data_IF_092592468061
#
_entry.id   IF_092592468061
#
_cell.length_a   1.000
_cell.length_b   1.000
_cell.length_c   1.000
_cell.angle_alpha   90.00
_cell.angle_beta   90.00
_cell.angle_gamma   90.00
#
_symmetry.space_group_name_H-M   'P 1'
#
loop_
_entity.id
_entity.type
_entity.pdbx_description
1 polymer ?
#
# COMPACT_ATOMS: atom_id res chain seq x y z
N UNK A 1 -5.92 23.21 -6.88
CA UNK A 1 -5.72 22.41 -5.99
C UNK A 1 -6.02 23.26 -4.65
N UNK A 2 -7.17 23.09 -3.22
CA UNK A 2 -7.52 23.41 -2.15
C UNK A 2 -5.74 23.27 -1.53
N UNK A 3 -5.24 24.28 -0.90
CA UNK A 3 -3.86 23.93 -0.23
C UNK A 3 -4.14 23.37 0.55
N UNK A 4 -5.04 23.09 1.13
CA UNK A 4 -4.71 22.07 2.81
C UNK A 4 -4.00 20.60 2.76
N UNK A 5 -4.54 19.89 1.65
CA UNK A 5 -4.04 18.69 1.18
C UNK A 5 -2.55 18.81 1.06
N UNK A 6 -1.71 19.46 -0.26
CA UNK A 6 -0.95 20.14 -0.59
C UNK A 6 -0.10 19.46 0.64
N UNK A 7 -0.55 21.12 1.81
CA UNK A 7 0.09 21.20 2.80
C UNK A 7 0.05 19.99 4.10
N UNK A 8 -0.97 19.74 4.22
CA UNK A 8 -0.72 18.19 4.86
C UNK A 8 0.13 17.19 4.01
N UNK A 9 0.70 17.04 3.04
CA UNK A 9 1.65 16.58 2.11
C UNK A 9 2.92 16.86 2.42
N UNK A 10 3.23 17.97 1.99
CA UNK A 10 4.28 18.67 2.73
C UNK A 10 4.57 18.44 3.99
N UNK A 11 3.81 18.44 4.97
CA UNK A 11 3.94 18.07 6.61
C UNK A 11 4.75 16.84 6.42
N UNK A 12 3.85 15.82 6.25
CA UNK A 12 4.23 14.09 6.45
C UNK A 12 5.63 13.85 5.47
N UNK A 13 5.43 14.78 4.18
CA UNK A 13 6.69 14.25 3.32
C UNK A 13 8.11 15.12 4.00
N UNK A 14 9.18 14.92 4.74
CA UNK A 14 10.29 15.03 4.63
C UNK A 14 10.86 16.13 4.19
N UNK A 15 10.51 15.62 2.98
CA UNK A 15 11.19 16.71 1.90
C UNK A 15 10.44 16.70 0.69
N UNK A 16 10.37 18.37 0.60
CA UNK A 16 9.25 19.07 -0.95
C UNK A 16 9.89 18.34 -2.16
N UNK A 17 8.37 18.15 -2.63
CA UNK A 17 8.01 17.37 -4.11
C UNK A 17 8.50 18.61 -4.66
N UNK A 18 9.42 17.76 -6.07
CA UNK A 18 10.19 18.33 -7.21
C UNK A 18 9.04 18.81 -7.85
N UNK A 19 8.77 20.24 -8.33
CA UNK A 19 7.81 21.02 -9.22
C UNK A 19 7.44 19.67 -10.32
N UNK A 20 8.18 19.34 -11.16
CA UNK A 20 8.06 18.49 -12.18
C UNK A 20 9.11 17.99 -12.09
N UNK A 21 8.87 16.01 -12.39
CA UNK A 21 9.74 14.88 -12.39
C UNK A 21 10.26 14.63 -13.60
N UNK A 22 11.40 15.39 -13.40
CA UNK A 22 12.40 14.99 -14.69
C UNK A 22 13.85 14.78 -14.20
N UNK A 23 14.15 14.10 -13.21
CA UNK A 23 15.09 13.77 -12.28
C UNK A 23 15.36 12.05 -12.33
N UNK A 24 15.75 11.60 -12.12
CA UNK A 24 16.09 9.82 -12.30
C UNK A 24 16.85 9.88 -10.75
N UNK A 25 15.91 8.77 -10.41
CA UNK A 25 16.57 7.98 -9.04
C UNK A 25 15.85 8.79 -7.73
N UNK A 26 14.86 7.86 -7.19
CA UNK A 26 13.43 8.98 -6.20
C UNK A 26 13.12 10.09 -6.18
N UNK A 27 12.74 10.81 -7.28
CA UNK A 27 12.52 12.17 -6.68
C UNK A 27 10.94 11.78 -6.37
N UNK A 28 10.52 12.41 -5.07
CA UNK A 28 9.30 12.88 -4.74
C UNK A 28 8.57 14.04 -5.53
N UNK A 29 7.54 14.02 -6.41
CA UNK A 29 7.60 14.67 -7.40
C UNK A 29 5.80 15.23 -7.70
N UNK A 30 5.66 16.44 -7.74
CA UNK A 30 4.34 16.65 -8.78
C UNK A 30 4.41 17.11 -10.01
N UNK A 31 2.91 16.46 -10.91
CA UNK A 31 3.20 16.54 -12.51
C UNK A 31 4.13 15.13 -12.69
N UNK A 32 4.33 13.92 -12.53
CA UNK A 32 5.46 12.56 -12.71
C UNK A 32 5.30 12.84 -14.43
N UNK A 33 6.12 12.72 -15.58
CA UNK A 33 6.08 12.42 -16.89
C UNK A 33 5.95 10.36 -16.95
N UNK A 34 4.95 10.15 -17.06
CA UNK A 34 4.91 8.40 -17.17
C UNK A 34 4.53 8.28 -18.34
N UNK A 35 5.47 7.86 -18.81
CA UNK A 35 5.62 7.15 -20.80
C UNK A 35 4.85 5.93 -20.84
N UNK A 36 4.00 5.80 -22.12
CA UNK A 36 3.12 4.28 -22.27
C UNK A 36 3.73 4.51 -23.56
N UNK A 37 4.20 3.21 -24.30
CA UNK A 37 3.35 2.85 -25.57
C UNK A 37 2.25 3.24 -26.11
N UNK A 38 1.90 3.47 -27.13
CA UNK A 38 0.28 3.63 -27.93
C UNK A 38 1.03 3.01 -29.64
N UNK A 39 -0.43 2.47 -30.40
CA UNK A 39 -0.29 2.50 -31.68
C UNK A 39 0.39 3.32 -32.25
N UNK A 40 0.84 5.14 -31.64
CA UNK A 40 1.48 5.73 -32.66
C UNK A 40 2.65 5.87 -32.05
N UNK A 41 3.45 5.02 -31.07
CA UNK A 41 4.95 5.12 -30.62
C UNK A 41 5.00 5.34 -29.03
N UNK A 42 5.60 6.37 -28.54
CA UNK A 42 5.65 6.24 -26.44
C UNK A 42 4.38 7.58 -26.67
N UNK A 43 3.91 7.96 -25.94
CA UNK A 43 3.08 8.71 -25.11
C UNK A 43 3.40 9.27 -23.66
N UNK A 44 3.08 10.62 -23.40
CA UNK A 44 3.28 10.91 -21.91
C UNK A 44 1.73 11.38 -21.35
N UNK A 45 1.87 10.63 -20.07
CA UNK A 45 0.59 11.47 -19.29
C UNK A 45 1.67 11.73 -17.82
N UNK A 46 0.87 12.46 -16.78
CA UNK A 46 1.29 12.80 -15.69
C UNK A 46 0.14 12.40 -14.77
N UNK A 47 0.92 11.68 -13.53
CA UNK A 47 0.20 11.47 -12.41
C UNK A 47 0.75 12.60 -11.30
N UNK A 48 -0.22 13.11 -10.63
CA UNK A 48 -0.54 14.46 -9.91
C UNK A 48 0.55 13.83 -8.78
N UNK A 49 0.99 13.13 -8.11
CA UNK A 49 2.01 12.64 -7.33
C UNK A 49 2.40 11.74 -8.11
N UNK A 50 4.13 11.34 -7.55
CA UNK A 50 4.79 9.81 -7.46
C UNK A 50 5.65 10.14 -6.76
N UNK A 51 5.95 9.02 -5.75
CA UNK A 51 7.71 8.53 -5.36
C UNK A 51 7.86 7.39 -5.59
N UNK A 52 8.97 7.32 -5.89
CA UNK A 52 9.45 5.37 -6.43
C UNK A 52 9.44 4.91 -5.18
N UNK A 53 9.31 3.55 -5.60
CA UNK A 53 9.12 2.63 -4.79
C UNK A 53 8.22 2.80 -3.49
N UNK A 54 7.21 3.80 -3.63
CA UNK A 54 6.31 4.32 -2.71
C UNK A 54 4.52 4.35 -3.29
N UNK A 55 4.60 4.96 -3.99
CA UNK A 55 3.11 5.12 -4.80
C UNK A 55 3.17 6.01 -5.68
N UNK A 56 1.61 5.87 -6.33
CA UNK A 56 1.36 6.88 -7.37
C UNK A 56 0.28 7.28 -6.81
N UNK A 57 -0.01 8.58 -6.85
CA UNK A 57 -1.12 9.67 -6.70
C UNK A 57 -1.87 10.32 -7.28
N UNK A 58 -3.68 10.25 -7.52
CA UNK A 58 -4.19 10.87 -8.52
C UNK A 58 -5.28 11.43 -7.30
N UNK A 59 -5.57 12.97 -7.65
CA UNK A 59 -6.48 13.49 -6.57
C UNK A 59 -7.32 14.46 -7.60
N UNK A 60 -8.77 14.22 -7.14
CA UNK A 60 -10.00 14.85 -7.78
C UNK A 60 -10.36 15.87 -6.96
N UNK A 61 -10.91 16.74 -7.71
CA UNK A 61 -11.88 17.54 -6.53
C UNK A 61 -13.48 16.89 -6.90
N UNK A 62 -14.03 17.05 -5.84
CA UNK A 62 -15.18 16.59 -5.71
C UNK A 62 -16.02 17.93 -5.58
N UNK A 63 -17.11 18.17 -6.53
CA UNK A 63 -17.87 19.51 -6.38
C UNK A 63 -18.63 19.36 -5.38
N UNK A 64 -19.26 21.13 -4.81
CA UNK A 64 -21.15 21.36 -4.21
C UNK A 64 -21.01 21.71 -6.17
N UNK A 65 -22.42 21.40 -6.20
CA UNK A 65 -22.94 22.41 -7.33
C UNK A 65 -22.26 22.72 -8.41
N UNK A 66 -21.28 23.17 -8.63
CA UNK A 66 -20.78 24.01 -9.41
C UNK A 66 -19.16 23.95 -9.98
N UNK A 67 -18.53 23.72 -8.90
CA UNK A 67 -17.21 23.85 -8.94
C UNK A 67 -16.45 22.28 -8.64
N UNK A 68 -15.19 22.07 -9.29
CA UNK A 68 -14.70 20.40 -9.12
C UNK A 68 -15.12 19.07 -9.94
N UNK A 69 -14.67 17.82 -10.22
CA UNK A 69 -14.43 16.96 -11.70
C UNK A 69 -15.72 16.43 -11.48
N UNK A 70 -16.69 16.11 -10.46
CA UNK A 70 -18.36 15.92 -10.38
C UNK A 70 -18.95 16.44 -9.08
N UNK A 71 -20.02 15.99 -9.33
CA UNK A 71 -21.21 16.76 -7.61
C UNK A 71 -20.86 15.24 -7.38
N UNK A 72 -20.70 15.06 -6.00
CA UNK A 72 -20.36 14.26 -4.43
C UNK A 72 -21.75 13.59 -4.65
N UNK A 73 -22.04 12.31 -4.55
CA UNK A 73 -23.45 11.62 -4.46
C UNK A 73 -24.02 11.36 -5.77
N UNK A 74 -23.11 11.45 -6.85
CA UNK A 74 -23.76 11.44 -8.25
C UNK A 74 -22.79 10.26 -8.88
N UNK A 75 -23.40 9.65 -9.87
CA UNK A 75 -22.97 8.94 -10.96
C UNK A 75 -21.80 9.47 -11.33
N UNK A 76 -21.91 10.15 -11.91
CA UNK A 76 -20.65 11.17 -12.61
C UNK A 76 -19.62 11.01 -11.56
N UNK A 77 -19.82 11.55 -10.51
CA UNK A 77 -18.78 11.31 -9.92
C UNK A 77 -18.13 10.01 -8.94
N UNK A 78 -18.90 8.70 -8.70
CA UNK A 78 -18.65 7.73 -8.92
C UNK A 78 -17.49 7.45 -9.78
N UNK A 79 -17.88 7.45 -11.61
CA UNK A 79 -17.40 7.91 -12.33
C UNK A 79 -16.02 8.13 -12.28
N UNK A 80 -15.82 9.34 -11.58
CA UNK A 80 -14.36 9.80 -12.63
C UNK A 80 -13.80 9.64 -11.32
N UNK A 81 -14.42 8.60 -9.81
CA UNK A 81 -13.35 8.09 -8.96
C UNK A 81 -12.64 6.85 -9.39
N UNK A 82 -13.73 6.06 -10.07
CA UNK A 82 -13.22 5.07 -10.62
C UNK A 82 -12.47 5.05 -12.02
N UNK A 83 -12.54 6.25 -12.52
CA UNK A 83 -11.86 6.59 -13.93
C UNK A 83 -10.07 7.21 -13.65
N UNK A 84 -10.31 7.50 -12.07
CA UNK A 84 -9.16 8.00 -11.37
C UNK A 84 -8.20 6.97 -10.91
N UNK A 85 -8.64 5.89 -10.24
CA UNK A 85 -8.56 4.02 -9.93
C UNK A 85 -7.42 3.78 -11.20
N UNK A 86 -8.22 3.70 -12.34
CA UNK A 86 -7.96 2.89 -13.28
C UNK A 86 -6.92 3.82 -14.12
N UNK A 87 -6.74 4.87 -14.43
CA UNK A 87 -6.13 5.83 -14.70
C UNK A 87 -4.45 5.58 -13.76
N UNK A 88 -4.50 5.94 -12.55
CA UNK A 88 -3.36 5.34 -11.55
C UNK A 88 -2.47 4.09 -11.76
N UNK A 89 -3.69 2.90 -11.50
CA UNK A 89 -3.12 1.75 -11.98
C UNK A 89 -2.67 1.48 -13.43
N UNK A 90 -3.01 1.95 -14.11
CA UNK A 90 -2.22 1.66 -15.80
C UNK A 90 -0.74 2.52 -15.44
N UNK A 91 -0.93 3.75 -14.34
CA UNK A 91 0.45 4.34 -14.28
C UNK A 91 1.60 3.66 -13.64
N UNK A 92 0.97 2.83 -12.63
CA UNK A 92 1.65 1.83 -11.68
C UNK A 92 1.98 0.96 -12.56
N UNK A 93 1.26 0.20 -13.80
CA UNK A 93 2.23 -0.54 -15.07
C UNK A 93 2.40 -0.21 -15.76
N UNK A 94 3.31 0.90 -15.90
CA UNK A 94 4.02 1.42 -16.86
C UNK A 94 5.12 0.58 -16.71
N UNK A 95 5.58 0.48 -17.95
CA UNK A 95 6.76 -0.77 -18.24
C UNK A 95 8.41 0.62 -18.00
N UNK A 96 8.25 1.81 -18.21
CA UNK A 96 9.23 3.06 -17.56
C UNK A 96 9.39 2.72 -16.29
N UNK A 97 8.83 2.66 -15.62
CA UNK A 97 9.37 3.00 -14.29
C UNK A 97 9.55 1.71 -13.27
N UNK A 98 10.49 2.32 -12.90
CA UNK A 98 11.83 0.93 -12.62
C UNK A 98 11.56 0.00 -11.35
N UNK A 99 10.12 0.04 -10.72
CA UNK A 99 9.77 -0.65 -10.05
C UNK A 99 8.02 -0.33 -9.88
N UNK A 100 7.20 -1.49 -9.52
CA UNK A 100 6.08 -1.43 -8.97
C UNK A 100 5.37 -0.85 -7.76
N UNK A 101 4.92 0.05 -7.65
CA UNK A 101 5.03 0.92 -6.52
C UNK A 101 3.84 -0.09 -5.17
N UNK A 102 3.77 0.36 -4.30
CA UNK A 102 3.50 -0.92 -3.34
C UNK A 102 1.90 -0.37 -3.08
N UNK A 103 1.37 1.11 -3.61
CA UNK A 103 0.25 2.14 -3.15
C UNK A 103 0.16 2.53 -4.41
N UNK A 104 -1.02 2.66 -4.86
CA UNK A 104 -2.17 3.37 -5.85
C UNK A 104 -3.00 4.26 -4.81
N UNK A 105 -3.11 5.26 -4.98
CA UNK A 105 -3.64 6.56 -3.64
C UNK A 105 -4.35 7.22 -4.72
N UNK A 106 -5.90 7.13 -4.14
CA UNK A 106 -6.85 8.36 -4.90
C UNK A 106 -7.33 9.39 -3.75
N UNK A 107 -7.24 10.42 -4.37
CA UNK A 107 -8.28 11.09 -2.94
C UNK A 107 -8.95 12.46 -3.89
N UNK A 108 -10.22 12.33 -2.71
CA UNK A 108 -11.13 13.74 -3.01
C UNK A 108 -10.64 14.57 -2.09
N UNK A 109 -10.43 15.55 -2.69
CA UNK A 109 -9.33 16.71 -1.62
C UNK A 109 -10.10 16.87 -0.75
N UNK A 110 -11.39 17.17 -0.25
CA UNK A 110 -11.93 17.44 0.55
C UNK A 110 -12.77 16.42 0.98
N UNK A 111 -12.65 15.34 1.13
CA UNK A 111 -13.75 14.17 1.34
C UNK A 111 -12.15 13.25 2.36
N UNK A 112 -11.68 12.21 1.31
CA UNK A 112 -11.48 10.79 1.47
C UNK A 112 -9.92 10.29 0.94
N UNK A 113 -8.92 9.54 1.22
CA UNK A 113 -8.21 8.78 0.47
C UNK A 113 -8.48 7.48 0.19
N UNK A 114 -8.68 7.01 -1.08
CA UNK A 114 -9.03 5.23 -1.01
C UNK A 114 -7.64 4.96 -1.63
N UNK A 115 -7.17 3.96 -1.12
CA UNK A 115 -5.85 3.22 -1.11
C UNK A 115 -5.73 1.41 -1.81
N UNK A 116 -4.86 1.74 -2.14
CA UNK A 116 -4.85 -0.21 -2.62
C UNK A 116 -3.48 -0.49 -2.73
N UNK A 117 -3.40 -1.31 -1.71
CA UNK A 117 -2.15 -2.07 -1.42
C UNK A 117 -1.73 -3.35 -1.83
N UNK A 118 -0.19 -3.06 -2.65
CA UNK A 118 -0.17 -4.55 -3.45
C UNK A 118 1.37 -4.32 -3.72
N UNK A 119 2.09 -5.01 -3.17
CA UNK A 119 3.58 -5.13 -3.28
C UNK A 119 4.01 -5.73 -4.62
N UNK A 120 3.11 -6.86 -4.90
CA UNK A 120 2.79 -7.59 -6.29
C UNK A 120 2.51 -6.70 -7.58
N UNK A 121 2.19 -5.93 -7.36
CA UNK A 121 1.57 -4.93 -8.48
C UNK A 121 -0.33 -5.55 -8.52
N UNK A 122 -0.57 -6.41 -8.17
CA UNK A 122 -2.24 -6.13 -8.27
C UNK A 122 -2.91 -5.99 -7.11
N UNK A 123 -3.44 -4.57 -7.62
CA UNK A 123 -4.14 -4.12 -6.72
C UNK A 123 -5.51 -4.44 -6.82
N UNK A 124 -6.32 -5.44 -7.35
CA UNK A 124 -7.16 -5.60 -7.92
C UNK A 124 -7.98 -4.57 -8.50
N UNK A 125 -9.73 -4.96 -8.57
CA UNK A 125 -10.45 -3.29 -9.01
C UNK A 125 -11.13 -2.80 -8.03
N UNK A 126 -11.46 -1.80 -8.35
CA UNK A 126 -12.02 0.27 -7.43
C UNK A 126 -12.78 -0.29 -6.73
N UNK A 127 -13.19 -1.80 -6.45
CA UNK A 127 -14.35 -2.06 -4.80
C UNK A 127 -13.30 -2.47 -4.14
N UNK A 128 -11.52 -3.13 -4.23
CA UNK A 128 -10.90 -3.23 -3.07
C UNK A 128 -9.86 -2.17 -2.40
N UNK A 129 -10.49 -1.21 -2.33
CA UNK A 129 -9.88 0.03 -1.44
C UNK A 129 -9.84 -0.14 -0.53
N UNK A 130 -9.13 0.51 0.65
CA UNK A 130 -9.34 0.89 2.00
C UNK A 130 -9.55 2.54 2.01
N UNK A 131 -10.60 2.98 2.32
CA UNK A 131 -11.10 4.47 2.40
C UNK A 131 -10.64 4.84 4.01
N UNK A 132 -10.25 5.98 4.04
CA UNK A 132 -9.04 6.60 4.75
C UNK A 132 -10.21 7.93 4.76
N UNK A 133 -11.45 8.36 5.45
CA UNK A 133 -11.71 9.61 6.20
C UNK A 133 -11.08 10.56 6.36
N UNK A 134 -11.15 11.98 6.50
CA UNK A 134 -9.57 12.96 6.41
C UNK A 134 -9.92 13.10 7.78
N UNK A 135 -10.99 12.71 8.76
CA UNK A 135 -11.03 13.21 10.42
C UNK A 135 -10.42 11.89 10.75
N UNK A 136 -10.37 10.83 10.28
CA UNK A 136 -9.48 9.03 10.58
C UNK A 136 -7.95 9.44 10.61
N UNK A 137 -6.92 10.60 10.40
CA UNK A 137 -6.22 11.01 10.31
C UNK A 137 -5.91 11.36 11.57
N UNK A 138 -6.92 12.26 12.43
CA UNK A 138 -6.73 12.64 13.92
C UNK A 138 -6.33 11.43 14.64
N UNK A 139 -6.61 10.12 14.52
CA UNK A 139 -6.10 9.03 15.18
C UNK A 139 -4.35 8.65 14.83
N UNK A 140 -3.82 8.59 15.88
CA UNK A 140 -2.12 8.51 15.83
C UNK A 140 -1.63 7.04 14.92
N UNK A 141 -2.92 6.11 15.02
CA UNK A 141 -2.49 4.74 14.85
C UNK A 141 -2.61 4.92 12.71
N UNK A 142 -3.42 5.23 12.18
CA UNK A 142 -4.15 5.53 10.84
C UNK A 142 -2.96 6.64 10.49
N UNK A 143 -3.04 7.75 11.39
CA UNK A 143 -1.91 8.99 10.75
C UNK A 143 -0.38 8.46 10.50
N UNK A 144 0.39 7.19 11.57
CA UNK A 144 1.50 6.61 11.77
C UNK A 144 1.09 5.37 10.66
N UNK A 145 0.50 4.80 9.79
CA UNK A 145 -0.17 3.66 8.95
C UNK A 145 0.12 4.88 7.49
N UNK A 146 -0.20 6.00 7.85
CA UNK A 146 -0.07 7.00 6.62
C UNK A 146 1.37 7.50 6.14
N UNK A 147 1.48 7.73 7.37
CA UNK A 147 3.25 8.44 7.06
C UNK A 147 4.16 7.07 7.12
N UNK A 148 4.24 5.87 7.22
CA UNK A 148 4.50 4.99 6.72
C UNK A 148 4.53 4.52 5.10
N UNK A 149 3.50 4.84 4.64
CA UNK A 149 3.33 4.75 3.09
C UNK A 149 4.45 6.27 2.65
N UNK A 150 4.22 6.98 3.14
CA UNK A 150 5.26 8.14 2.75
C UNK A 150 6.96 7.86 2.47
N UNK A 151 6.98 6.87 3.90
CA UNK A 151 8.62 7.15 4.52
C UNK A 151 9.26 5.76 4.45
N UNK A 152 8.65 4.78 4.89
CA UNK A 152 9.27 3.33 4.63
C UNK A 152 7.71 2.11 4.17
N UNK A 153 7.18 1.97 2.74
CA UNK A 153 6.24 1.15 2.84
C UNK A 153 6.06 -0.14 2.86
N UNK A 154 7.97 -0.93 2.89
CA UNK A 154 7.88 -2.01 3.12
C UNK A 154 8.01 -2.66 4.11
N UNK A 155 7.79 -1.09 5.62
CA UNK A 155 6.80 -2.17 6.48
C UNK A 155 6.00 -2.32 6.62
N UNK A 156 4.83 -1.86 5.78
CA UNK A 156 3.89 -2.46 6.04
C UNK A 156 3.82 -3.55 4.92
N UNK A 157 4.40 -4.25 4.39
CA UNK A 157 4.75 -5.51 3.16
C UNK A 157 3.80 -6.55 4.28
N UNK A 158 2.81 -7.34 4.01
CA UNK A 158 2.26 -8.56 4.56
C UNK A 158 3.58 -9.24 4.78
N UNK A 159 4.39 -9.49 3.78
CA UNK A 159 5.42 -10.37 3.39
C UNK A 159 6.70 -10.45 4.24
N UNK A 160 6.97 -9.11 4.32
CA UNK A 160 8.21 -8.98 5.66
C UNK A 160 7.52 -9.35 6.61
N UNK A 161 6.46 -9.17 7.04
CA UNK A 161 5.78 -9.87 8.63
C UNK A 161 5.87 -11.33 8.67
N UNK A 162 5.25 -12.06 7.24
CA UNK A 162 5.46 -13.18 7.45
C UNK A 162 6.50 -14.14 7.17
N UNK A 163 7.68 -13.39 6.15
CA UNK A 163 9.09 -14.01 6.27
C UNK A 163 9.70 -14.07 8.06
N UNK A 164 9.53 -12.51 8.60
CA UNK A 164 9.75 -12.73 10.06
C UNK A 164 9.10 -13.38 10.87
N UNK A 165 8.19 -13.75 11.48
CA UNK A 165 7.29 -14.78 11.76
C UNK A 165 7.90 -16.56 11.83
N UNK A 166 7.94 -16.60 10.45
CA UNK A 166 8.64 -17.55 9.67
C UNK A 166 10.02 -17.96 10.53
N UNK A 167 10.65 -17.32 10.25
CA UNK A 167 12.01 -16.93 11.18
C UNK A 167 12.00 -16.79 12.57
N UNK A 168 10.92 -16.32 13.13
CA UNK A 168 11.04 -16.33 14.67
C UNK A 168 10.30 -17.58 15.15
N UNK A 169 9.26 -18.24 14.48
CA UNK A 169 8.56 -19.33 14.83
C UNK A 169 9.76 -20.64 14.43
N UNK A 170 10.84 -20.43 13.44
CA UNK A 170 11.91 -21.50 13.16
C UNK A 170 12.92 -21.54 14.24
N UNK A 171 13.43 -20.08 14.88
CA UNK A 171 14.10 -19.92 15.86
C UNK A 171 13.78 -20.30 16.96
N UNK A 172 12.55 -20.13 17.33
CA UNK A 172 11.75 -21.00 18.43
C UNK A 172 11.74 -22.21 18.95
N UNK A 173 11.69 -23.25 16.92
CA UNK A 173 11.52 -24.69 17.55
C UNK A 173 13.27 -25.21 17.46
N UNK A 174 14.09 -24.22 17.02
CA UNK A 174 15.38 -24.58 16.71
C UNK A 174 16.15 -24.51 17.94
N UNK A 175 15.47 -23.65 19.08
CA UNK A 175 15.57 -23.31 20.52
C UNK A 175 14.82 -25.10 21.40
N UNK A 176 13.49 -25.16 20.78
CA UNK A 176 13.01 -25.92 21.26
C UNK A 176 13.58 -27.20 21.29
N UNK A 177 14.25 -27.87 20.03
CA UNK A 177 14.35 -29.18 19.98
C UNK A 177 16.15 -29.31 20.72
N UNK A 178 16.71 -27.78 20.75
CA UNK A 178 18.28 -28.37 21.26
C UNK A 178 17.72 -28.61 22.69
N UNK A 179 16.38 -27.59 23.69
CA UNK A 179 16.19 -28.21 24.99
C UNK A 179 15.69 -29.39 25.27
N UNK A 180 14.95 -30.50 24.44
CA UNK A 180 14.90 -31.67 24.21
C UNK A 180 15.75 -32.71 24.27
N UNK A 181 16.76 -32.25 23.27
CA UNK A 181 18.14 -32.63 23.35
C UNK A 181 18.95 -32.54 24.78
N UNK A 182 18.96 -31.23 25.22
CA UNK A 182 19.58 -31.47 26.35
C UNK A 182 18.87 -32.17 27.46
N UNK A 183 17.54 -32.73 27.49
CA UNK A 183 16.86 -33.21 28.32
C UNK A 183 17.28 -34.96 28.30
N UNK A 184 17.76 -35.21 27.25
CA UNK A 184 18.33 -36.49 26.98
C UNK A 184 17.23 -37.70 26.12
N UNK A 185 16.94 -36.67 25.40
CA UNK A 185 15.04 -37.19 24.45
C UNK A 185 16.19 -37.68 23.30
N UNK A 186 15.57 -38.86 22.72
CA UNK A 186 16.39 -39.01 21.69
C UNK A 186 15.95 -38.51 20.12
N UNK A 187 16.84 -38.27 19.52
CA UNK A 187 17.05 -37.18 18.43
C UNK A 187 15.72 -37.39 17.27
N UNK A 188 14.85 -39.12 17.22
CA UNK A 188 13.74 -39.66 16.63
C UNK A 188 12.53 -38.90 16.89
N UNK A 189 12.47 -38.91 18.47
CA UNK A 189 11.67 -38.08 19.14
C UNK A 189 11.36 -36.94 19.04
N UNK A 190 12.51 -36.42 19.61
CA UNK A 190 12.76 -34.72 19.01
C UNK A 190 12.30 -34.32 17.54
N UNK A 191 12.53 -35.22 16.61
CA UNK A 191 12.46 -34.91 15.25
C UNK A 191 10.84 -35.21 14.64
N UNK A 192 10.63 -36.39 15.44
CA UNK A 192 8.95 -36.39 15.20
C UNK A 192 8.10 -35.15 16.16
N UNK A 193 8.28 -35.06 17.33
CA UNK A 193 7.73 -33.81 17.58
C UNK A 193 7.80 -32.66 17.04
N UNK A 194 8.86 -32.15 16.59
CA UNK A 194 8.63 -31.14 15.76
C UNK A 194 8.12 -31.05 14.68
N UNK A 195 8.42 -32.28 13.61
CA UNK A 195 7.36 -32.41 12.57
C UNK A 195 5.72 -32.31 12.65
N UNK A 196 5.11 -32.49 13.28
CA UNK A 196 3.77 -32.32 14.23
C UNK A 196 3.42 -30.84 14.59
N UNK A 197 4.50 -30.44 15.53
CA UNK A 197 4.46 -28.94 16.03
C UNK A 197 4.07 -27.64 14.86
N UNK A 198 4.94 -28.09 13.69
CA UNK A 198 5.30 -27.21 12.88
C UNK A 198 3.66 -27.24 11.68
N UNK A 199 2.95 -28.31 11.56
CA UNK A 199 1.54 -28.05 10.41
C UNK A 199 0.43 -27.68 11.56
N UNK A 200 0.52 -27.75 12.91
CA UNK A 200 -0.39 -26.97 13.42
C UNK A 200 -0.41 -25.53 13.72
N UNK A 201 0.60 -25.00 13.95
CA UNK A 201 1.13 -23.33 13.96
C UNK A 201 0.64 -22.56 12.49
N UNK A 202 0.88 -23.33 11.16
CA UNK A 202 0.56 -22.45 10.32
C UNK A 202 -1.12 -22.13 10.36
N UNK A 203 -1.72 -23.50 10.70
CA UNK A 203 -3.23 -23.43 10.47
C UNK A 203 -4.04 -22.35 11.57
N UNK A 204 -3.22 -22.61 12.93
CA UNK A 204 -4.29 -21.68 13.98
C UNK A 204 -3.37 -20.19 14.03
N UNK A 205 -2.37 -19.79 13.12
CA UNK A 205 -2.07 -18.65 12.80
C UNK A 205 -2.64 -17.84 11.42
N UNK A 206 -3.58 -19.08 10.52
CA UNK A 206 -4.35 -18.51 9.53
C UNK A 206 -6.15 -18.38 10.18
N UNK A 207 -6.25 -18.94 11.16
CA UNK A 207 -7.55 -19.42 11.88
C UNK A 207 -7.54 -18.06 12.48
N UNK A 208 -6.66 -17.32 13.20
CA UNK A 208 -6.89 -16.55 14.30
C UNK A 208 -6.75 -15.15 13.68
N UNK A 209 -6.93 -15.10 12.48
CA UNK A 209 -7.45 -13.95 11.59
C UNK A 209 -8.20 -13.59 11.01
N UNK A 210 -8.35 -15.27 10.85
CA UNK A 210 -10.08 -15.25 10.00
C UNK A 210 -11.17 -14.77 11.03
N UNK A 211 -11.09 -15.40 12.26
CA UNK A 211 -11.69 -14.63 13.47
C UNK A 211 -12.23 -13.32 13.77
N UNK A 212 -11.01 -12.97 13.98
CA UNK A 212 -10.75 -11.26 14.20
C UNK A 212 -11.41 -10.54 12.82
N UNK A 213 -11.97 -11.08 11.47
CA UNK A 213 -12.00 -10.12 10.56
C UNK A 213 -13.78 -10.48 10.33
N UNK A 214 -14.39 -11.64 11.21
CA UNK A 214 -15.78 -11.86 11.15
C UNK A 214 -16.71 -11.33 12.21
N UNK A 215 -15.52 -10.62 13.14
CA UNK A 215 -15.97 -9.76 14.71
C UNK A 215 -16.16 -8.32 14.38
N UNK A 216 -16.09 -7.61 13.00
CA UNK A 216 -16.06 -5.97 12.97
C UNK A 216 -17.02 -5.95 11.74
#
# INVERSE_FOLDING_TARGET
MSGLIIRLLLMICVERPIPKGTVKGDPFCFDKDIKFFNDRGTATSFADFYKEGHFIFEAKQGGTHNKGTARRGTKNYDLAMEGAFYQARKYAHSPFLPNKPPFVITCDIDSHFELWMSFSGNYGGYGASEVIELDRLLDEKIFDHFVAIFSDPQSLNPENYRARVTREVARTLAKLAKWLEEQGKEPQEVANFLMHSTACNLEVSIKKRQVDHSMR
#
